data_IF_507620057944
#
_entry.id   IF_507620057944
#
_cell.length_a   1.000
_cell.length_b   1.000
_cell.length_c   1.000
_cell.angle_alpha   90.00
_cell.angle_beta   90.00
_cell.angle_gamma   90.00
#
_symmetry.space_group_name_H-M   'P 1'
#
loop_
_entity.id
_entity.type
_entity.pdbx_description
1 polymer ?
#
# COMPACT_ATOMS: atom_id res chain seq x y z
N UNK A 1 -3.20 8.70 -16.47
CA UNK A 1 -2.13 8.93 -14.85
C UNK A 1 -1.16 8.39 -16.24
N UNK A 2 -0.03 8.71 -16.48
CA UNK A 2 1.24 8.79 -17.40
C UNK A 2 2.13 8.24 -16.09
N UNK A 3 2.93 6.68 -16.10
CA UNK A 3 3.40 5.99 -15.59
C UNK A 3 4.57 6.50 -15.21
N UNK A 4 5.23 7.53 -16.71
CA UNK A 4 6.55 7.65 -16.55
C UNK A 4 6.89 8.48 -15.06
N UNK A 5 6.09 9.73 -14.95
CA UNK A 5 5.96 10.48 -13.93
C UNK A 5 5.92 9.47 -12.41
N UNK A 6 5.85 8.21 -12.21
CA UNK A 6 6.08 7.86 -10.88
C UNK A 6 7.46 7.16 -10.61
N UNK A 7 8.60 8.48 -10.41
CA UNK A 7 9.44 8.19 -9.88
C UNK A 7 9.50 8.11 -8.11
N UNK A 8 9.78 6.75 -7.74
CA UNK A 8 10.10 6.61 -6.44
C UNK A 8 10.97 7.82 -5.70
N UNK A 9 10.48 9.08 -5.88
CA UNK A 9 11.70 9.94 -5.09
C UNK A 9 12.76 10.02 -3.94
N UNK A 10 14.02 9.44 -4.21
CA UNK A 10 15.05 9.63 -3.16
C UNK A 10 14.63 10.38 -1.89
N UNK A 11 13.26 11.45 -2.11
CA UNK A 11 13.25 12.21 -0.92
C UNK A 11 11.33 11.51 -0.24
N UNK A 12 11.53 9.79 -0.55
CA UNK A 12 10.08 9.66 0.08
C UNK A 12 10.08 9.00 1.77
N UNK A 13 11.15 10.02 2.28
CA UNK A 13 11.39 9.49 3.50
C UNK A 13 10.18 9.22 4.70
N UNK A 14 9.39 9.93 4.32
CA UNK A 14 7.58 9.75 5.17
C UNK A 14 6.19 9.46 4.67
N UNK A 15 6.24 9.06 2.92
CA UNK A 15 5.65 8.58 2.16
C UNK A 15 5.08 8.13 0.83
N UNK A 16 5.51 6.49 0.47
CA UNK A 16 5.38 6.13 -0.63
C UNK A 16 3.93 6.71 -1.47
N UNK A 17 3.82 7.87 -2.10
CA UNK A 17 2.08 7.97 -2.85
C UNK A 17 2.04 6.48 -3.48
N UNK A 18 3.23 6.10 -4.43
CA UNK A 18 2.80 5.23 -5.50
C UNK A 18 2.13 3.84 -4.11
N UNK A 19 2.81 3.75 -3.28
CA UNK A 19 2.10 2.35 -2.09
C UNK A 19 0.66 2.74 -1.78
N UNK A 20 0.37 4.09 -1.76
CA UNK A 20 -0.71 4.26 -1.49
C UNK A 20 -1.52 4.25 -2.51
N UNK A 21 -1.63 4.25 -3.61
CA UNK A 21 -2.03 4.03 -5.14
C UNK A 21 -2.26 2.86 -5.00
N UNK A 22 -1.17 1.78 -5.16
CA UNK A 22 -1.41 0.49 -5.41
C UNK A 22 -2.42 -0.18 -3.98
N UNK A 23 -2.15 0.65 -2.43
CA UNK A 23 -3.54 0.15 -1.71
C UNK A 23 -5.12 0.43 -2.43
N UNK A 24 -4.96 1.72 -2.90
CA UNK A 24 -6.14 1.97 -3.20
C UNK A 24 -6.96 1.03 -4.53
N UNK A 25 -5.97 0.41 -5.05
CA UNK A 25 -6.56 -0.15 -6.36
C UNK A 25 -6.55 -2.12 -5.91
N UNK A 26 -6.20 -2.31 -5.30
CA UNK A 26 -5.88 -3.26 -4.72
C UNK A 26 -7.30 -3.30 -3.66
N UNK A 27 -7.54 -2.15 -3.02
CA UNK A 27 -9.11 -2.08 -2.38
C UNK A 27 -10.14 -2.32 -3.44
N UNK A 28 -9.74 -1.74 -4.31
CA UNK A 28 -10.87 -1.25 -5.19
C UNK A 28 -11.22 -2.96 -6.03
N UNK A 29 -10.03 -3.53 -6.28
CA UNK A 29 -10.04 -4.84 -6.87
C UNK A 29 -10.89 -6.05 -5.70
N UNK A 30 -10.93 -6.12 -4.72
CA UNK A 30 -11.40 -6.81 -3.48
C UNK A 30 -12.48 -6.51 -3.78
N UNK A 31 -13.53 -4.95 -3.54
CA UNK A 31 -14.90 -4.81 -3.73
C UNK A 31 -15.55 -5.34 -4.87
N UNK A 32 -14.44 -5.30 -6.38
CA UNK A 32 -15.16 -5.79 -7.20
C UNK A 32 -15.02 -7.12 -7.10
N UNK A 33 -14.53 -8.19 -7.11
CA UNK A 33 -14.16 -9.48 -7.02
C UNK A 33 -15.37 -9.94 -5.89
N UNK A 34 -15.55 -8.75 -4.54
CA UNK A 34 -16.81 -9.47 -3.88
C UNK A 34 -17.77 -9.08 -4.69
N UNK A 35 -18.37 -8.37 -5.44
CA UNK A 35 -19.37 -7.83 -6.16
C UNK A 35 -20.12 -8.78 -6.86
N UNK A 36 -18.52 -9.85 -7.76
CA UNK A 36 -18.68 -10.86 -8.52
C UNK A 36 -19.03 -11.77 -8.02
N UNK A 37 -18.26 -12.31 -6.93
CA UNK A 37 -19.16 -13.55 -5.76
C UNK A 37 -20.14 -13.67 -5.56
N UNK A 38 -21.13 -12.13 -5.04
CA UNK A 38 -22.01 -12.01 -4.45
C UNK A 38 -23.31 -12.34 -5.88
N UNK A 39 -22.93 -12.04 -7.32
CA UNK A 39 -23.41 -12.64 -8.17
C UNK A 39 -23.48 -14.01 -8.89
N UNK A 40 -22.40 -15.02 -8.38
CA UNK A 40 -22.34 -16.20 -9.10
C UNK A 40 -23.35 -17.12 -8.10
N UNK A 41 -24.20 -18.10 -9.26
CA UNK A 41 -24.82 -18.90 -9.01
C UNK A 41 -24.11 -20.55 -9.17
N UNK A 42 -22.77 -20.18 -9.70
CA UNK A 42 -22.04 -21.71 -9.77
C UNK A 42 -21.10 -21.39 -8.82
N UNK A 43 -20.89 -22.39 -7.82
CA UNK A 43 -20.48 -23.03 -6.34
C UNK A 43 -18.66 -23.05 -6.83
N UNK A 44 -17.83 -23.24 -8.29
CA UNK A 44 -16.48 -23.53 -8.24
C UNK A 44 -16.37 -22.27 -8.52
N UNK A 45 -16.95 -21.36 -9.73
CA UNK A 45 -16.04 -20.03 -9.95
C UNK A 45 -16.58 -18.82 -8.25
N UNK A 46 -17.54 -19.09 -7.84
CA UNK A 46 -17.92 -19.07 -6.49
C UNK A 46 -16.53 -18.46 -5.36
N UNK A 47 -16.27 -19.87 -5.67
CA UNK A 47 -15.15 -20.36 -4.27
C UNK A 47 -13.65 -19.90 -5.24
N UNK A 48 -13.57 -19.99 -6.69
CA UNK A 48 -12.29 -19.12 -7.23
C UNK A 48 -12.36 -17.66 -6.93
N UNK A 49 -13.40 -16.97 -7.06
CA UNK A 49 -13.38 -15.61 -6.78
C UNK A 49 -13.35 -15.14 -5.64
N UNK A 50 -13.65 -16.17 -4.61
CA UNK A 50 -13.58 -15.72 -3.24
C UNK A 50 -12.07 -15.55 -2.82
N UNK A 51 -11.23 -17.30 -3.40
CA UNK A 51 -9.85 -17.27 -3.17
C UNK A 51 -9.51 -15.63 -3.85
N UNK A 52 -9.93 -15.01 -4.98
CA UNK A 52 -8.84 -14.04 -5.52
C UNK A 52 -9.39 -12.94 -4.12
N UNK A 53 -10.39 -12.76 -3.55
CA UNK A 53 -10.96 -11.63 -2.72
C UNK A 53 -9.77 -11.59 -1.68
N UNK A 54 -9.53 -12.86 -0.99
CA UNK A 54 -8.68 -12.74 0.10
C UNK A 54 -7.17 -13.05 -0.32
N UNK A 55 -6.74 -13.45 -1.65
CA UNK A 55 -5.71 -13.07 -2.23
C UNK A 55 -5.15 -11.08 -2.46
N UNK A 56 -5.90 -10.95 -3.17
CA UNK A 56 -5.74 -9.23 -2.89
C UNK A 56 -6.03 -8.81 -1.40
N UNK A 57 -6.56 -9.31 -0.03
CA UNK A 57 -6.74 -8.58 0.69
C UNK A 57 -5.21 -8.43 1.60
N UNK A 58 -4.66 -9.90 1.49
CA UNK A 58 -3.70 -10.33 2.02
C UNK A 58 -2.82 -8.60 1.09
N UNK A 59 -2.68 -8.61 -0.24
CA UNK A 59 -1.60 -7.91 -0.52
C UNK A 59 -1.88 -6.41 -0.33
N UNK A 60 -3.22 -6.31 0.02
CA UNK A 60 -3.54 -4.48 1.02
C UNK A 60 -2.60 -4.74 2.12
N UNK A 61 -3.10 -6.15 3.51
CA UNK A 61 -1.92 -6.12 4.43
C UNK A 61 -0.86 -5.60 3.63
N UNK A 62 -0.27 -6.32 2.99
CA UNK A 62 1.25 -6.45 3.19
C UNK A 62 1.91 -5.16 2.70
N UNK A 63 0.84 -4.45 1.54
CA UNK A 63 1.37 -2.71 1.67
C UNK A 63 1.10 -2.09 2.76
N UNK A 64 0.14 -2.03 3.66
CA UNK A 64 -0.14 -1.48 4.56
C UNK A 64 1.16 -1.57 6.07
N UNK A 65 1.42 -2.93 5.78
CA UNK A 65 2.79 -2.99 6.79
C UNK A 65 4.27 -2.64 6.67
N UNK A 66 3.95 -2.36 4.92
CA UNK A 66 5.50 -1.52 4.20
C UNK A 66 5.07 -0.34 4.43
N UNK A 67 4.13 0.49 4.36
CA UNK A 67 4.02 2.07 4.45
C UNK A 67 4.09 2.23 5.82
N UNK A 68 4.05 1.53 6.86
CA UNK A 68 4.29 1.93 7.91
C UNK A 68 5.80 1.36 8.60
N UNK A 69 6.51 0.46 8.14
CA UNK A 69 7.82 0.38 7.91
C UNK A 69 8.48 1.89 7.74
N UNK A 70 8.21 2.34 6.22
CA UNK A 70 8.57 3.74 5.68
C UNK A 70 8.44 4.70 6.67
N UNK A 71 6.59 4.74 6.89
CA UNK A 71 6.94 5.80 8.63
C UNK A 71 7.76 5.82 9.23
N UNK A 72 7.92 4.42 10.23
CA UNK A 72 8.55 4.64 11.42
C UNK A 72 10.12 5.17 10.56
N UNK A 73 10.73 4.46 10.05
CA UNK A 73 12.16 4.39 9.37
C UNK A 73 12.37 6.36 9.15
N UNK A 74 11.24 6.57 8.32
CA UNK A 74 11.60 7.96 8.53
C UNK A 74 11.22 9.22 10.11
N UNK A 75 10.40 8.58 10.62
CA UNK A 75 10.26 9.12 12.29
C UNK A 75 11.41 9.44 12.63
N UNK A 76 11.98 8.13 12.63
CA UNK A 76 13.24 7.93 13.44
C UNK A 76 15.18 8.39 12.37
N UNK A 77 14.87 8.61 11.21
CA UNK A 77 16.00 9.52 10.85
C UNK A 77 15.33 11.33 11.01
N UNK A 78 14.16 11.05 11.22
CA UNK A 78 14.09 12.68 11.84
C UNK A 78 14.83 12.96 12.98
N UNK A 79 14.31 11.90 13.84
CA UNK A 79 14.92 12.06 15.21
C UNK A 79 16.60 12.28 15.58
N UNK A 80 17.17 11.73 14.68
CA UNK A 80 19.00 11.20 15.01
C UNK A 80 18.87 13.07 14.37
N UNK A 81 18.01 13.66 12.90
CA UNK A 81 18.77 14.84 12.52
C UNK A 81 18.63 15.79 13.67
N UNK A 82 17.30 15.87 14.63
CA UNK A 82 16.79 16.46 15.85
C UNK A 82 17.82 16.59 16.67
N UNK A 83 18.51 15.71 17.27
CA UNK A 83 19.74 14.89 17.79
C UNK A 83 21.70 15.81 17.00
N UNK A 84 21.41 16.41 16.10
CA UNK A 84 22.82 17.22 15.51
C UNK A 84 22.39 18.76 15.41
N UNK A 85 22.75 19.24 16.50
CA UNK A 85 22.95 20.48 16.26
C UNK A 85 24.26 21.17 16.27
N UNK A 86 24.16 21.63 15.00
CA UNK A 86 26.05 21.97 14.19
C UNK A 86 25.76 23.52 14.24
N UNK A 87 25.39 24.06 15.04
CA UNK A 87 25.11 25.59 15.43
C UNK A 87 25.38 25.97 16.79
N UNK A 88 25.71 26.47 18.20
CA UNK A 88 26.67 27.22 17.95
C UNK A 88 26.80 28.42 16.45
N UNK A 89 25.96 29.31 16.42
CA UNK A 89 25.39 30.81 15.85
C UNK A 89 27.11 30.73 15.19
#
# INVERSE_FOLDING_TARGET
>A
MNIDDLRCAHACRNSCGLLNEAMRRENEMVKFYQRVAALCDYPDVEQFVENLVQERSSNVLKIVQKLNELQARGQALDGVMASYDPAGC
#
